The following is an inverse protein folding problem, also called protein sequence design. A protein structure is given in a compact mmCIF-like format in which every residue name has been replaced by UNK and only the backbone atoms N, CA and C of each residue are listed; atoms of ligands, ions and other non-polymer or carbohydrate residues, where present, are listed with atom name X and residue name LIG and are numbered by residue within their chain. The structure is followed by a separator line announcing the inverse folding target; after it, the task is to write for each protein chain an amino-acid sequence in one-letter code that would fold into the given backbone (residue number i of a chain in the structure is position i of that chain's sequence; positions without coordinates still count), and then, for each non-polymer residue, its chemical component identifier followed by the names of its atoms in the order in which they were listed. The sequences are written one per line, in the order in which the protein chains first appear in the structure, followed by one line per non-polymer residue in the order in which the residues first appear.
data_IF_372439688538
#
_entry.id   IF_372439688538
#
_cell.length_a   1.000
_cell.length_b   1.000
_cell.length_c   1.000
_cell.angle_alpha   90.00
_cell.angle_beta   90.00
_cell.angle_gamma   90.00
#
_symmetry.space_group_name_H-M   'P 1'
#
loop_
_entity.id
_entity.type
_entity.pdbx_description
1 polymer ?
#
# COMPACT_ATOMS: atom_id res chain seq x y z
N UNK A 1 24.67 8.18 0.76
CA UNK A 1 23.39 7.30 0.19
C UNK A 1 23.71 8.06 -1.59
N UNK A 2 23.80 6.86 -2.48
CA UNK A 2 23.97 6.88 -4.59
C UNK A 2 22.68 7.27 -4.37
N UNK A 3 21.88 7.44 -5.32
CA UNK A 3 20.33 7.41 -6.62
C UNK A 3 20.36 6.23 -6.34
N UNK A 4 20.85 5.38 -6.90
CA UNK A 4 20.65 3.81 -7.37
C UNK A 4 19.81 3.21 -5.93
N UNK A 5 20.72 3.64 -4.76
CA UNK A 5 19.96 3.25 -2.88
C UNK A 5 18.47 4.00 -2.97
N UNK A 6 18.36 5.14 -3.16
CA UNK A 6 17.18 6.04 -3.26
C UNK A 6 16.29 5.11 -4.15
N UNK A 7 16.26 5.06 -5.38
CA UNK A 7 15.35 4.39 -6.54
C UNK A 7 14.93 3.05 -5.95
N UNK A 8 16.11 2.37 -5.32
CA UNK A 8 15.38 0.56 -4.87
C UNK A 8 14.51 1.12 -3.65
N UNK A 9 14.44 2.02 -2.87
CA UNK A 9 13.45 2.46 -1.80
C UNK A 9 12.30 2.90 -2.29
N UNK A 10 12.21 3.74 -2.86
CA UNK A 10 11.44 4.53 -3.82
C UNK A 10 10.59 3.73 -4.48
N UNK A 11 11.15 2.57 -5.03
CA UNK A 11 10.14 2.18 -5.87
C UNK A 11 9.42 0.81 -5.04
N UNK A 12 10.38 0.24 -3.82
CA UNK A 12 9.74 -0.57 -2.89
C UNK A 12 8.80 0.22 -2.61
N UNK A 13 8.77 1.32 -1.88
CA UNK A 13 7.71 2.16 -1.42
C UNK A 13 6.12 2.44 -2.33
N UNK A 14 6.49 2.59 -3.39
CA UNK A 14 5.39 2.57 -4.49
C UNK A 14 5.17 1.07 -4.74
N UNK A 15 5.92 -0.32 -4.41
CA UNK A 15 5.27 -1.25 -4.35
C UNK A 15 4.38 -1.39 -3.39
N UNK A 16 4.71 -1.02 -2.08
CA UNK A 16 3.44 -1.24 -0.58
C UNK A 16 2.08 -0.08 -1.17
N UNK A 17 2.71 0.73 -1.32
CA UNK A 17 1.49 1.79 -1.98
C UNK A 17 0.57 1.17 -2.72
N UNK A 18 0.77 0.19 -3.57
CA UNK A 18 -0.13 -0.38 -4.63
C UNK A 18 -0.55 -1.28 -4.37
N UNK A 19 0.28 -2.35 -3.13
CA UNK A 19 -0.78 -3.67 -2.40
C UNK A 19 -1.60 -2.76 -0.97
N UNK A 20 -1.36 -1.96 -0.48
CA UNK A 20 -2.24 -0.87 -0.07
C UNK A 20 -3.69 -0.74 -0.64
N UNK A 21 -3.60 0.13 -1.52
CA UNK A 21 -4.68 0.41 -2.72
C UNK A 21 -5.63 -0.92 -3.13
N UNK A 22 -4.76 -1.76 -3.29
CA UNK A 22 -5.25 -3.35 -3.62
C UNK A 22 -6.11 -3.79 -2.47
N UNK A 23 -5.72 -3.83 -1.11
CA UNK A 23 -6.50 -4.22 0.19
C UNK A 23 -7.39 -3.34 0.10
N UNK A 24 -7.70 -1.91 -0.14
CA UNK A 24 -8.74 -0.98 0.28
C UNK A 24 -9.84 -1.26 -0.66
N UNK A 25 -9.33 -1.52 -2.15
CA UNK A 25 -10.48 -1.94 -2.67
C UNK A 25 -11.01 -3.49 -2.73
N UNK A 26 -10.61 -4.03 -2.44
CA UNK A 26 -10.83 -5.59 -1.69
C UNK A 26 -11.96 -4.83 -0.74
N UNK A 27 -11.46 -4.55 0.42
CA UNK A 27 -12.44 -4.43 0.96
C UNK A 27 -13.69 -3.48 0.90
N UNK A 28 -13.68 -2.52 0.01
CA UNK A 28 -14.79 -1.87 -0.44
C UNK A 28 -15.75 -2.86 -1.24
N UNK A 29 -15.24 -3.62 -2.41
CA UNK A 29 -15.96 -4.65 -2.93
C UNK A 29 -16.72 -5.59 -1.61
N UNK A 30 -16.24 -6.13 -0.73
CA UNK A 30 -16.92 -7.09 -0.04
C UNK A 30 -18.14 -6.10 0.72
N UNK A 31 -17.77 -4.79 1.53
CA UNK A 31 -18.73 -4.11 1.76
C UNK A 31 -20.08 -4.01 0.75
N UNK A 32 -19.80 -3.76 -0.25
CA UNK A 32 -20.66 -3.42 -1.15
C UNK A 32 -21.20 -4.92 -1.25
N UNK A 33 -20.84 -5.98 -1.56
CA UNK A 33 -21.20 -7.46 -1.69
C UNK A 33 -22.02 -7.34 0.02
N UNK A 34 -21.80 -7.41 0.80
CA UNK A 34 -23.18 -7.19 1.95
C UNK A 34 -24.57 -6.30 1.75
N UNK A 35 -24.04 -5.03 1.33
CA UNK A 35 -25.15 -4.31 1.48
C UNK A 35 -25.66 -5.08 -0.20
N UNK A 36 -25.75 -5.84 -1.02
CA UNK A 36 -26.43 -6.22 -1.58
C UNK A 36 -27.01 -7.74 -1.35
N UNK A 37 -26.34 -8.41 -0.39
CA UNK A 37 -27.14 -9.84 0.82
C UNK A 37 -28.57 -8.92 1.39
N UNK A 38 -28.04 -7.93 1.83
CA UNK A 38 -29.50 -7.06 2.41
C UNK A 38 -30.55 -7.29 1.58
N UNK A 39 -30.29 -7.23 0.22
CA UNK A 39 -31.76 -7.40 -0.85
C UNK A 39 -31.91 -8.50 -1.21
N UNK A 40 -30.92 -9.78 -1.03
CA UNK A 40 -31.08 -10.59 -1.52
C UNK A 40 -30.17 -11.82 -0.41
N UNK A 41 -30.94 -12.19 0.86
CA UNK A 41 -30.10 -13.11 1.87
C UNK A 41 -29.69 -14.34 1.57
N UNK A 42 -28.70 -14.24 1.91
CA UNK A 42 -28.31 -15.83 1.74
C UNK A 42 -27.17 -16.10 3.23
N UNK A 43 -27.65 -16.66 3.85
CA UNK A 43 -27.08 -17.03 4.93
C UNK A 43 -25.83 -17.64 5.17
N UNK A 44 -25.83 -18.75 3.94
CA UNK A 44 -23.76 -18.90 4.22
C UNK A 44 -22.93 -18.24 3.46
N UNK A 45 -23.29 -17.37 2.23
CA UNK A 45 -22.70 -16.03 1.63
C UNK A 45 -22.12 -15.02 2.82
N UNK A 46 -23.24 -15.28 3.65
CA UNK A 46 -23.45 -13.76 4.56
C UNK A 46 -22.14 -14.20 5.76
N UNK A 47 -22.23 -15.59 6.34
CA UNK A 47 -20.87 -15.80 7.22
C UNK A 47 -19.82 -15.75 6.26
N UNK A 48 -19.77 -16.40 4.72
CA UNK A 48 -18.34 -16.01 4.59
C UNK A 48 -17.77 -15.33 4.36
N UNK A 49 -18.67 -14.35 3.66
CA UNK A 49 -18.62 -12.43 3.63
C UNK A 49 -17.70 -12.22 4.18
N UNK A 50 -18.38 -11.88 5.96
CA UNK A 50 -18.06 -11.01 7.68
C UNK A 50 -16.83 -11.85 7.52
N UNK A 51 -16.65 -13.14 7.83
CA UNK A 51 -15.21 -13.85 7.87
C UNK A 51 -14.04 -13.11 6.72
N UNK A 52 -14.23 -13.31 5.70
CA UNK A 52 -13.47 -12.52 4.74
C UNK A 52 -13.33 -11.10 4.81
N UNK A 53 -14.32 -10.25 4.82
CA UNK A 53 -14.49 -8.54 5.49
C UNK A 53 -13.45 -8.60 6.42
N UNK A 54 -13.78 -8.99 7.81
CA UNK A 54 -12.93 -8.91 8.66
C UNK A 54 -11.02 -8.81 8.36
N UNK A 55 -10.76 -10.42 7.61
CA UNK A 55 -9.54 -10.89 7.61
C UNK A 55 -9.02 -9.69 6.10
N UNK A 56 -9.89 -9.08 5.36
CA UNK A 56 -9.38 -7.89 4.24
C UNK A 56 -8.95 -7.29 5.26
N UNK A 57 -10.09 -6.26 6.47
CA UNK A 57 -9.71 -5.18 7.12
C UNK A 57 -8.67 -5.05 7.81
N UNK A 58 -8.29 -6.43 8.47
CA UNK A 58 -7.39 -6.25 9.24
C UNK A 58 -5.87 -6.58 8.40
N UNK A 59 -5.99 -7.32 7.37
CA UNK A 59 -4.44 -7.29 6.58
C UNK A 59 -4.34 -5.58 6.29
N UNK A 60 -5.24 -5.19 5.27
CA UNK A 60 -5.59 -3.56 4.87
C UNK A 60 -4.91 -2.53 5.96
N UNK A 61 -5.26 -2.69 7.72
CA UNK A 61 -4.59 -2.28 8.45
C UNK A 61 -2.90 -1.97 8.52
N UNK A 62 -2.41 -3.88 8.54
CA UNK A 62 -1.59 -4.35 8.84
C UNK A 62 -0.41 -3.86 7.35
N UNK A 63 -0.83 -3.87 6.42
CA UNK A 63 -0.13 -3.32 5.27
C UNK A 63 0.36 -1.78 4.89
N UNK A 64 -0.84 -0.99 5.66
CA UNK A 64 -0.37 0.59 6.00
C UNK A 64 0.17 0.23 7.12
N UNK A 65 0.44 -0.13 8.20
CA UNK A 65 1.65 0.13 9.41
C UNK A 65 2.62 0.04 8.77
N UNK A 66 2.73 -1.41 7.90
CA UNK A 66 4.14 -1.56 7.22
C UNK A 66 4.27 -0.37 6.21
N UNK A 67 3.96 -0.39 5.57
CA UNK A 67 3.99 1.36 4.77
C UNK A 67 4.13 2.24 5.46
N UNK A 68 3.68 2.81 6.75
CA UNK A 68 3.94 3.96 7.58
C UNK A 68 5.32 3.92 7.85
N UNK A 69 5.65 2.45 8.30
CA UNK A 69 7.00 2.30 8.67
C UNK A 69 7.72 2.36 7.58
N UNK A 70 7.76 2.07 6.61
CA UNK A 70 8.72 2.00 5.82
C UNK A 70 8.91 3.31 5.15
N UNK A 71 7.79 4.33 5.04
CA UNK A 71 7.72 5.86 5.35
C UNK A 71 9.21 6.54 5.25
N UNK A 72 8.54 6.32 6.98
CA UNK A 72 10.04 7.13 7.92
C UNK A 72 11.23 6.52 7.59
N UNK A 73 11.57 5.36 7.23
CA UNK A 73 12.87 4.51 6.45
C UNK A 73 13.10 5.65 5.40
N UNK A 74 12.47 5.42 4.19
CA UNK A 74 12.69 6.40 2.61
C UNK A 74 12.78 7.76 3.40
N UNK A 75 11.87 8.59 4.12
CA UNK A 75 12.39 9.82 4.25
C UNK A 75 13.86 10.15 5.43
N UNK A 76 14.15 9.34 6.08
CA UNK A 76 15.38 9.47 6.58
C UNK A 76 16.25 9.24 5.56
N UNK A 77 16.32 8.28 4.63
CA UNK A 77 17.50 8.11 3.95
C UNK A 77 17.36 9.30 2.09
N UNK A 78 15.94 9.89 2.30
CA UNK A 78 16.56 11.16 1.52
C UNK A 78 16.93 12.34 1.75
N UNK A 79 16.77 12.68 3.52
CA UNK A 79 17.71 13.54 3.79
C UNK A 79 19.20 13.57 4.33
N UNK A 80 19.38 12.08 4.35
CA UNK A 80 21.24 11.80 4.13
C UNK A 80 21.88 11.47 2.87
N UNK A 81 20.55 11.55 1.61
CA UNK A 81 21.12 11.73 0.28
C UNK A 81 22.05 12.90 -0.10
N UNK A 82 23.32 12.88 -0.70
CA UNK A 82 23.88 13.45 -1.03
C UNK A 82 24.08 13.33 -2.70
N UNK A 83 23.64 14.13 -3.54
CA UNK A 83 23.73 13.72 -5.08
C UNK A 83 25.27 14.24 -5.40
N UNK A 84 25.63 12.88 -6.39
CA UNK A 84 26.95 13.23 -7.14
C UNK A 84 27.09 14.85 -7.83
N UNK A 85 28.30 15.20 -8.17
CA UNK A 85 28.10 16.61 -9.23
C UNK A 85 27.86 15.83 -10.65
N UNK A 86 27.89 14.45 -10.50
CA UNK A 86 27.62 13.97 -11.94
C UNK A 86 26.13 13.45 -12.24
N UNK A 87 25.71 13.52 -10.76
CA UNK A 87 23.83 13.53 -11.10
C UNK A 87 22.67 14.54 -11.08
N UNK A 88 23.80 15.51 -10.73
CA UNK A 88 23.30 17.08 -11.02
C UNK A 88 23.87 17.56 -12.65
N UNK A 89 24.72 16.77 -13.63
CA UNK A 89 24.84 17.85 -14.43
C UNK A 89 24.35 16.61 -15.57
N UNK A 90 23.38 16.01 -15.48
CA UNK A 90 22.17 15.08 -16.42
C UNK A 90 21.24 15.72 -16.72
N UNK A 91 20.33 16.64 -16.12
CA UNK A 91 19.46 17.59 -16.48
C UNK A 91 19.62 18.88 -17.19
N UNK A 92 20.66 19.14 -17.51
CA UNK A 92 21.13 20.07 -18.91
C UNK A 92 21.61 20.11 -20.42
N UNK A 93 20.58 18.93 -20.88
CA UNK A 93 20.80 18.79 -22.12
C UNK A 93 19.78 19.00 -23.16
#
# INVERSE_FOLDING_TARGET
MDQATLDKLNNIKASLEDVQNSQVALVQKLAQMEVNLMNNPDKEVEAGLSEIYSSASENADRVKELLDKFNTRVTQAEKEFRPSPEDEAGDEA
#
